data_IF_792887327100
#
_entry.id   IF_792887327100
#
_cell.length_a   1.000
_cell.length_b   1.000
_cell.length_c   1.000
_cell.angle_alpha   90.00
_cell.angle_beta   90.00
_cell.angle_gamma   90.00
#
_symmetry.space_group_name_H-M   'P 1'
#
loop_
_entity.id
_entity.type
_entity.pdbx_description
1 polymer ?
#
# COMPACT_ATOMS: atom_id res chain seq x y z
N UNK A 1 -13.20 -4.47 -0.39
CA UNK A 1 -13.82 -6.00 0.01
C UNK A 1 -13.03 -7.07 -0.79
N UNK A 2 -12.61 -8.09 0.00
CA UNK A 2 -11.81 -9.38 -0.80
C UNK A 2 -12.10 -9.80 -1.94
N UNK A 3 -13.05 -9.67 -2.27
CA UNK A 3 -12.94 -10.30 -3.49
C UNK A 3 -13.82 -9.34 -4.61
N UNK A 4 -13.14 -8.20 -5.08
CA UNK A 4 -13.24 -7.55 -5.98
C UNK A 4 -12.81 -8.44 -7.12
N UNK A 5 -13.84 -8.00 -8.58
CA UNK A 5 -13.60 -8.69 -9.83
C UNK A 5 -11.63 -8.25 -10.15
N UNK A 6 -11.07 -8.95 -11.12
CA UNK A 6 -9.69 -8.45 -11.67
C UNK A 6 -9.57 -7.41 -12.55
N UNK A 7 -10.58 -7.01 -13.00
CA UNK A 7 -10.92 -5.75 -14.34
C UNK A 7 -11.05 -4.57 -13.10
N UNK A 8 -11.92 -4.74 -11.92
CA UNK A 8 -12.25 -3.39 -10.72
C UNK A 8 -10.74 -3.19 -10.20
N UNK A 9 -10.27 -4.04 -10.19
CA UNK A 9 -8.82 -4.07 -9.58
C UNK A 9 -8.02 -3.20 -10.35
N UNK A 10 -7.62 -3.55 -11.57
CA UNK A 10 -6.93 -3.15 -12.66
C UNK A 10 -7.19 -1.75 -12.78
N UNK A 11 -8.84 -1.53 -13.05
CA UNK A 11 -9.22 0.13 -13.15
C UNK A 11 -8.75 0.68 -12.25
N UNK A 12 -8.75 0.39 -10.65
CA UNK A 12 -8.31 1.47 -10.06
C UNK A 12 -7.01 1.47 -9.91
N UNK A 13 -6.09 0.21 -10.12
CA UNK A 13 -4.66 0.44 -10.25
C UNK A 13 -4.35 1.31 -11.33
N UNK A 14 -4.87 1.84 -12.49
CA UNK A 14 -4.54 2.66 -13.70
C UNK A 14 -4.96 3.97 -13.36
N UNK A 15 -5.95 4.18 -12.76
CA UNK A 15 -6.52 5.54 -12.05
C UNK A 15 -5.75 5.95 -11.22
N UNK A 16 -5.58 5.19 -9.68
CA UNK A 16 -4.30 5.38 -9.20
C UNK A 16 -2.99 5.71 -9.58
N UNK A 17 -2.16 5.41 -10.50
CA UNK A 17 -1.00 5.72 -11.01
C UNK A 17 -1.28 7.30 -11.89
N UNK A 18 -2.05 7.20 -12.88
CA UNK A 18 -2.59 8.59 -13.32
C UNK A 18 -2.55 9.85 -12.37
N UNK A 19 -3.39 9.64 -11.42
CA UNK A 19 -3.02 10.17 -10.24
C UNK A 19 -2.12 10.91 -9.97
N UNK A 20 -1.31 9.58 -9.25
CA UNK A 20 -0.34 10.00 -8.52
C UNK A 20 1.08 10.36 -9.30
N UNK A 21 0.57 10.46 -10.96
CA UNK A 21 1.51 10.58 -11.95
C UNK A 21 1.56 12.18 -11.72
N UNK A 22 0.54 12.89 -11.85
CA UNK A 22 -0.04 14.49 -11.59
C UNK A 22 0.98 15.45 -10.83
N UNK A 23 1.67 16.42 -11.52
CA UNK A 23 2.89 16.79 -10.61
C UNK A 23 2.68 17.69 -9.36
N UNK A 24 1.23 18.11 -9.13
CA UNK A 24 0.91 18.57 -8.26
C UNK A 24 0.63 17.68 -6.86
N UNK A 25 0.16 16.58 -7.20
CA UNK A 25 0.03 15.45 -6.39
C UNK A 25 1.17 15.07 -5.93
N UNK A 26 2.04 14.43 -6.60
CA UNK A 26 3.71 14.23 -6.72
C UNK A 26 4.35 15.43 -5.51
N UNK A 27 4.21 16.51 -6.14
CA UNK A 27 4.83 17.62 -5.04
C UNK A 27 3.83 17.66 -3.10
N UNK A 28 2.98 17.39 -3.34
CA UNK A 28 2.63 17.30 -2.15
C UNK A 28 3.37 15.90 -1.33
N UNK A 29 3.20 14.69 -2.01
CA UNK A 29 3.77 13.55 -1.55
C UNK A 29 5.32 14.16 -1.14
N UNK A 30 6.01 14.31 -1.85
CA UNK A 30 7.60 14.91 -1.38
C UNK A 30 7.58 16.01 0.08
N UNK A 31 6.43 17.31 0.11
CA UNK A 31 6.38 17.92 0.98
C UNK A 31 5.68 17.39 2.45
N UNK A 32 5.48 16.01 1.90
CA UNK A 32 5.45 15.27 3.18
C UNK A 32 6.52 14.33 3.67
N UNK A 33 7.66 14.08 3.02
CA UNK A 33 8.76 13.06 3.82
C UNK A 33 8.22 12.12 2.86
N UNK A 34 7.36 12.05 2.04
CA UNK A 34 6.83 10.67 1.63
C UNK A 34 6.85 9.99 0.32
N UNK A 35 7.73 8.95 0.10
CA UNK A 35 7.68 8.50 -1.74
C UNK A 35 6.29 8.10 -2.70
N UNK A 36 6.45 8.16 -3.28
CA UNK A 36 5.40 7.11 -3.96
C UNK A 36 5.86 5.94 -4.29
N UNK A 37 4.87 5.44 -3.74
CA UNK A 37 5.13 3.75 -4.35
C UNK A 37 4.23 3.10 -5.60
N UNK A 38 5.15 2.76 -6.59
CA UNK A 38 4.85 2.51 -8.14
C UNK A 38 4.97 0.91 -7.68
N UNK A 39 4.36 -0.07 -6.70
CA UNK A 39 4.03 -1.31 -7.14
C UNK A 39 3.18 -1.93 -7.77
N UNK A 40 2.90 -2.93 -8.27
CA UNK A 40 1.92 -3.71 -8.79
C UNK A 40 0.65 -4.12 -7.36
N UNK A 41 -0.43 -4.67 -7.96
CA UNK A 41 -1.46 -4.87 -6.94
C UNK A 41 -0.86 -6.18 -6.91
N UNK A 42 -0.42 -6.90 -6.79
CA UNK A 42 0.68 -8.58 -6.87
C UNK A 42 1.72 -8.01 -5.83
N UNK A 43 2.37 -7.22 -6.24
CA UNK A 43 3.39 -7.05 -5.35
C UNK A 43 3.22 -6.55 -4.08
N UNK A 44 2.61 -5.74 -4.07
CA UNK A 44 1.75 -4.89 -2.90
C UNK A 44 0.74 -6.24 -2.02
N UNK A 45 0.26 -7.07 -2.70
CA UNK A 45 -0.29 -8.17 -1.96
C UNK A 45 0.57 -9.52 -1.43
N UNK A 46 1.84 -9.39 -2.63
CA UNK A 46 3.21 -10.24 -1.93
C UNK A 46 3.96 -9.51 -0.56
N UNK A 47 4.15 -8.05 -0.64
CA UNK A 47 4.19 -7.66 0.59
C UNK A 47 3.40 -7.76 1.84
N UNK A 48 2.15 -7.60 1.55
CA UNK A 48 0.71 -7.57 2.69
C UNK A 48 1.47 -8.97 3.31
N UNK A 49 1.26 -9.93 2.81
CA UNK A 49 1.75 -11.53 2.91
C UNK A 49 3.23 -11.85 3.70
N UNK A 50 4.15 -10.86 3.20
CA UNK A 50 5.76 -11.38 3.92
C UNK A 50 5.28 -10.30 5.21
N UNK A 51 5.08 -9.27 5.47
CA UNK A 51 5.55 -8.69 6.23
C UNK A 51 3.99 -8.38 7.54
N UNK A 52 2.95 -9.08 7.66
CA UNK A 52 2.10 -9.72 8.41
C UNK A 52 2.22 -10.42 9.33
N UNK A 53 3.08 -11.67 8.84
CA UNK A 53 3.51 -12.62 10.12
C UNK A 53 4.82 -12.15 10.58
N UNK A 54 5.42 -10.97 9.89
CA UNK A 54 6.94 -10.83 10.79
C UNK A 54 6.52 -9.55 11.75
N UNK A 55 5.42 -8.44 11.49
CA UNK A 55 4.50 -7.87 12.55
C UNK A 55 3.79 -8.47 13.67
N UNK A 56 3.27 -9.22 13.62
CA UNK A 56 2.67 -10.66 14.18
C UNK A 56 3.70 -11.06 15.28
N UNK A 57 4.35 -11.43 15.09
CA UNK A 57 5.63 -11.52 16.05
C UNK A 57 6.22 -10.50 17.18
N UNK A 58 6.67 -10.00 16.21
CA UNK A 58 7.36 -8.39 17.03
C UNK A 58 6.13 -7.79 17.77
N UNK A 59 5.06 -7.76 17.76
CA UNK A 59 4.02 -7.18 18.42
C UNK A 59 3.73 -8.43 19.56
N UNK A 60 3.66 -9.74 18.94
CA UNK A 60 3.97 -11.22 20.52
C UNK A 60 5.03 -10.63 21.38
N UNK A 61 6.56 -10.24 20.90
CA UNK A 61 7.92 -10.02 21.31
C UNK A 61 7.59 -8.94 22.58
N UNK A 62 7.21 -7.97 22.12
CA UNK A 62 7.14 -6.63 22.62
C UNK A 62 6.03 -6.36 23.71
N UNK A 63 5.15 -7.67 23.43
CA UNK A 63 3.83 -7.10 24.61
C UNK A 63 2.86 -5.98 24.58
N UNK A 64 3.21 -5.46 23.31
CA UNK A 64 2.51 -3.71 22.93
C UNK A 64 1.22 -4.90 22.61
N UNK A 65 0.28 -3.94 23.23
CA UNK A 65 -1.41 -3.80 23.10
C UNK A 65 -1.91 -2.69 22.37
N UNK A 66 -2.88 -2.98 21.68
CA UNK A 66 -3.94 -1.71 21.74
C UNK A 66 -4.55 -1.45 22.46
N UNK A 67 -4.88 -0.48 23.47
CA UNK A 67 -5.73 -0.01 24.16
C UNK A 67 -7.80 0.25 23.94
#
# INVERSE_FOLDING_TARGET
>A
PARLPREVVQKLTTEIRAALAVPSVAQRYRQLDSEIDGSTPEEFLALVRRETPKWAEVVRRSGAKID
#
